data_IF_592703304998
#
_entry.id   IF_592703304998
#
_cell.length_a   1.000
_cell.length_b   1.000
_cell.length_c   1.000
_cell.angle_alpha   90.00
_cell.angle_beta   90.00
_cell.angle_gamma   90.00
#
_symmetry.space_group_name_H-M   'P 1'
#
loop_
_entity.id
_entity.type
_entity.pdbx_description
1 polymer ?
#
# COMPACT_ATOMS: atom_id res chain seq x y z
N UNK A 1 39.83 36.51 35.93
CA UNK A 1 39.71 37.31 34.62
C UNK A 1 40.14 36.76 33.58
N UNK A 2 39.68 35.69 32.71
CA UNK A 2 40.35 35.35 31.51
C UNK A 2 39.78 36.33 30.27
N UNK A 3 40.80 36.94 29.67
CA UNK A 3 40.42 37.21 28.38
C UNK A 3 39.93 36.07 27.52
N UNK A 4 38.87 36.39 26.70
CA UNK A 4 38.92 35.90 25.52
C UNK A 4 39.82 36.11 24.85
N UNK A 5 40.59 35.04 24.17
CA UNK A 5 41.05 35.29 22.86
C UNK A 5 40.54 35.54 21.69
N UNK A 6 41.33 36.84 21.09
CA UNK A 6 40.53 37.04 19.71
C UNK A 6 39.66 36.19 18.89
N UNK A 7 40.74 35.18 18.39
CA UNK A 7 40.34 33.98 18.06
C UNK A 7 38.51 33.09 18.15
N UNK A 8 38.33 33.26 19.06
CA UNK A 8 37.28 32.84 20.15
C UNK A 8 36.04 33.89 18.97
N UNK A 9 36.27 34.98 19.64
CA UNK A 9 35.35 35.95 19.58
C UNK A 9 34.95 35.85 17.63
N UNK A 10 36.10 35.73 16.71
CA UNK A 10 36.45 35.74 15.61
C UNK A 10 35.65 34.77 15.24
N UNK A 11 35.91 33.19 15.87
CA UNK A 11 34.94 32.19 15.39
C UNK A 11 33.19 31.82 15.68
N UNK A 12 33.06 32.75 16.88
CA UNK A 12 31.72 32.68 17.40
C UNK A 12 30.97 33.97 16.06
N UNK A 13 31.55 34.49 15.85
CA UNK A 13 31.13 35.93 14.72
C UNK A 13 30.77 35.38 12.97
N UNK A 14 31.52 34.05 13.05
CA UNK A 14 31.79 33.63 11.96
C UNK A 14 30.50 32.57 11.57
N UNK A 15 30.34 31.78 12.71
CA UNK A 15 29.50 31.03 12.73
C UNK A 15 28.10 31.96 12.84
N UNK A 16 27.88 32.09 13.45
CA UNK A 16 26.71 33.21 13.37
C UNK A 16 26.41 33.85 12.26
N UNK A 17 27.38 34.37 11.50
CA UNK A 17 26.92 34.18 10.02
C UNK A 17 26.62 33.62 8.96
N UNK A 18 26.92 32.54 9.33
CA UNK A 18 26.69 31.10 9.02
C UNK A 18 25.48 30.29 9.40
N UNK A 19 24.66 30.82 10.50
CA UNK A 19 23.59 30.50 10.94
C UNK A 19 22.59 31.57 9.88
N UNK A 20 23.27 32.81 10.09
CA UNK A 20 22.18 33.57 9.01
C UNK A 20 22.03 33.46 7.72
N UNK A 21 23.27 32.78 6.94
CA UNK A 21 22.72 32.58 5.70
C UNK A 21 22.53 31.07 5.52
N UNK A 22 22.13 30.32 6.46
CA UNK A 22 21.65 28.90 6.28
C UNK A 22 20.35 29.36 6.68
N UNK A 23 19.75 30.56 7.68
CA UNK A 23 18.19 31.29 7.51
C UNK A 23 17.69 31.47 6.37
N UNK A 24 18.66 32.22 6.00
CA UNK A 24 18.37 32.63 4.53
C UNK A 24 17.75 31.58 3.12
N UNK A 25 19.00 31.01 3.43
CA UNK A 25 19.08 30.15 2.11
C UNK A 25 17.54 28.69 2.75
N UNK A 26 17.08 28.14 4.14
CA UNK A 26 16.06 27.71 4.40
C UNK A 26 14.71 28.74 3.72
N UNK A 27 14.93 30.30 3.72
CA UNK A 27 13.53 30.76 3.16
C UNK A 27 13.52 30.61 1.92
N UNK A 28 14.62 31.11 1.06
CA UNK A 28 14.30 30.78 -0.02
C UNK A 28 14.13 29.15 -0.45
N UNK A 29 14.76 28.07 0.43
CA UNK A 29 14.29 26.93 -0.40
C UNK A 29 12.69 26.58 -0.14
N UNK A 30 11.94 27.14 0.89
CA UNK A 30 10.37 27.33 1.14
C UNK A 30 10.16 28.19 0.57
N UNK A 31 10.37 29.16 -0.10
CA UNK A 31 9.75 29.92 -1.42
C UNK A 31 10.04 29.23 -2.62
N UNK A 32 10.61 28.58 -3.08
CA UNK A 32 11.30 27.79 -3.80
C UNK A 32 10.10 26.78 -4.09
N UNK A 33 10.00 26.01 -3.00
CA UNK A 33 9.27 24.82 -2.76
C UNK A 33 7.74 25.05 -2.79
N UNK A 34 6.90 26.61 -2.54
CA UNK A 34 5.73 26.75 -2.69
C UNK A 34 5.87 27.20 -4.04
N UNK A 35 6.70 27.87 -5.04
CA UNK A 35 6.68 28.28 -6.34
C UNK A 35 6.56 26.65 -7.25
N UNK A 36 7.25 26.05 -6.35
CA UNK A 36 7.15 24.55 -7.07
C UNK A 36 5.40 23.78 -7.15
N UNK A 37 4.99 23.69 -5.74
CA UNK A 37 3.73 23.28 -4.75
C UNK A 37 2.62 23.91 -6.42
N UNK A 38 2.86 25.22 -6.90
CA UNK A 38 1.59 26.24 -7.36
C UNK A 38 2.33 25.55 -8.82
N UNK A 39 3.28 25.59 -9.17
CA UNK A 39 3.36 24.94 -10.79
C UNK A 39 3.16 23.89 -10.84
N UNK A 40 3.36 22.59 -10.04
CA UNK A 40 2.84 21.51 -9.73
C UNK A 40 1.25 21.60 -10.36
N UNK A 41 0.16 22.49 -9.59
CA UNK A 41 -0.93 22.68 -9.25
C UNK A 41 -1.48 23.10 -10.87
N UNK A 42 -0.81 24.53 -11.55
CA UNK A 42 -0.92 24.82 -12.99
C UNK A 42 -0.86 23.55 -13.77
N UNK A 43 -0.15 22.86 -13.64
CA UNK A 43 0.73 21.65 -14.81
C UNK A 43 -0.94 20.42 -14.38
N UNK A 44 -1.57 20.39 -13.51
CA UNK A 44 -2.27 19.35 -12.87
C UNK A 44 -3.78 19.91 -13.45
N UNK A 45 -3.55 21.18 -13.54
CA UNK A 45 -4.98 22.08 -14.35
C UNK A 45 -4.61 22.02 -15.54
N UNK A 46 -4.20 22.32 -16.32
CA UNK A 46 -3.69 21.92 -17.30
C UNK A 46 -3.88 20.73 -18.48
N UNK A 47 -3.03 19.56 -16.97
CA UNK A 47 -3.44 18.24 -18.13
C UNK A 47 -5.23 18.09 -17.69
N UNK A 48 -5.54 18.18 -16.88
CA UNK A 48 -6.98 18.02 -16.82
C UNK A 48 -7.65 18.81 -18.15
N UNK A 49 -7.51 20.16 -18.42
CA UNK A 49 -7.97 20.47 -19.30
C UNK A 49 -7.42 19.98 -21.27
N UNK A 50 -6.10 19.29 -21.23
CA UNK A 50 -5.73 18.24 -22.13
C UNK A 50 -6.78 17.21 -22.09
N UNK A 51 -6.83 17.10 -20.97
CA UNK A 51 -7.75 15.58 -21.03
C UNK A 51 -8.92 15.55 -21.79
N UNK A 52 -9.25 17.09 -21.29
CA UNK A 52 -11.07 17.26 -22.26
C UNK A 52 -10.58 18.18 -23.49
N UNK A 53 -10.26 17.50 -24.53
CA UNK A 53 -10.33 18.28 -26.21
C UNK A 53 -11.78 18.29 -26.08
N UNK A 54 -12.12 18.84 -27.13
CA UNK A 54 -13.54 18.88 -27.91
C UNK A 54 -13.84 17.77 -28.33
N UNK A 55 -14.63 16.90 -28.20
CA UNK A 55 -15.00 15.94 -29.04
C UNK A 55 -14.66 14.82 -29.57
N UNK A 56 -14.65 13.77 -28.45
CA UNK A 56 -14.30 12.47 -29.19
C UNK A 56 -14.29 11.25 -28.24
N UNK A 57 -15.46 10.36 -28.46
CA UNK A 57 -16.20 9.36 -27.68
C UNK A 57 -15.50 8.62 -26.66
N UNK A 58 -16.81 8.12 -25.80
CA UNK A 58 -16.56 7.41 -24.89
C UNK A 58 -15.65 6.08 -25.17
N UNK A 59 -14.80 6.00 -26.20
CA UNK A 59 -14.36 4.43 -25.98
C UNK A 59 -13.25 4.56 -25.55
N UNK A 60 -12.08 5.21 -25.19
CA UNK A 60 -10.63 5.55 -25.06
C UNK A 60 -10.96 5.15 -23.38
N UNK A 61 -12.23 5.25 -22.38
CA UNK A 61 -12.32 4.75 -21.32
C UNK A 61 -12.17 3.04 -20.64
N UNK A 62 -12.76 2.58 -22.11
CA UNK A 62 -12.48 1.22 -21.81
C UNK A 62 -11.15 0.63 -21.99
N UNK A 63 -10.20 1.10 -23.19
CA UNK A 63 -9.17 0.45 -23.06
C UNK A 63 -8.44 0.42 -21.86
N UNK A 64 -7.54 1.61 -21.19
CA UNK A 64 -6.89 1.26 -20.00
C UNK A 64 -7.71 0.77 -18.96
N UNK A 65 -8.93 -0.23 -18.96
CA UNK A 65 -9.17 -0.65 -17.85
C UNK A 65 -8.87 -2.76 -18.54
N UNK A 66 -8.47 -2.82 -19.69
CA UNK A 66 -7.88 -4.18 -19.89
C UNK A 66 -6.44 -4.57 -19.58
N UNK A 67 -5.58 -3.52 -19.37
CA UNK A 67 -4.32 -3.69 -18.65
C UNK A 67 -4.32 -4.41 -17.32
N UNK A 68 -4.70 -3.50 -17.05
CA UNK A 68 -5.28 -3.88 -15.22
C UNK A 68 -5.61 -5.50 -15.08
N UNK A 69 -6.71 -6.40 -15.60
CA UNK A 69 -6.92 -7.55 -15.63
C UNK A 69 -5.82 -8.47 -15.60
N UNK A 70 -4.97 -8.11 -16.00
CA UNK A 70 -3.33 -9.15 -16.97
C UNK A 70 -2.70 -9.13 -15.01
N UNK A 71 -2.97 -8.63 -13.87
CA UNK A 71 -2.17 -9.15 -12.89
C UNK A 71 -3.27 -10.07 -11.85
N UNK A 72 -4.31 -10.16 -12.17
CA UNK A 72 -5.39 -10.73 -11.09
C UNK A 72 -5.64 -12.41 -11.86
N UNK A 73 -5.22 -12.29 -13.25
CA UNK A 73 -5.75 -13.83 -13.54
C UNK A 73 -4.25 -15.20 -13.40
N UNK A 74 -3.20 -14.40 -12.74
CA UNK A 74 -2.45 -15.82 -12.66
C UNK A 74 -2.53 -16.42 -11.27
N UNK A 75 -3.35 -15.87 -10.38
CA UNK A 75 -3.47 -16.46 -9.15
C UNK A 75 -4.48 -17.33 -9.05
N UNK A 76 -5.04 -17.56 -9.81
CA UNK A 76 -6.43 -18.88 -9.66
C UNK A 76 -6.47 -19.94 -10.79
N UNK A 77 -5.25 -20.08 -11.62
CA UNK A 77 -5.25 -21.47 -12.30
C UNK A 77 -4.20 -22.43 -11.87
N UNK A 78 -4.75 -23.19 -10.37
CA UNK A 78 -4.25 -24.32 -10.39
C UNK A 78 -4.91 -25.03 -9.29
N UNK A 79 -6.76 -24.90 -9.63
CA UNK A 79 -7.23 -25.67 -9.06
C UNK A 79 -8.81 -26.24 -10.16
N UNK A 80 -8.45 -26.84 -11.12
CA UNK A 80 -9.83 -27.41 -11.69
C UNK A 80 -9.29 -28.18 -13.04
N UNK A 81 -8.95 -29.62 -12.65
CA UNK A 81 -8.75 -30.08 -13.77
C UNK A 81 -9.67 -31.48 -13.35
N UNK A 82 -10.81 -31.50 -14.08
CA UNK A 82 -11.44 -33.23 -14.48
C UNK A 82 -12.61 -33.32 -13.64
N UNK A 83 -13.90 -33.63 -14.43
CA UNK A 83 -14.83 -34.25 -14.23
C UNK A 83 -15.68 -33.73 -15.45
N UNK A 84 -15.91 -33.62 -16.63
CA UNK A 84 -17.12 -35.11 -17.68
C UNK A 84 -18.09 -35.03 -17.15
N UNK A 85 -18.75 -34.37 -18.40
CA UNK A 85 -19.64 -34.65 -19.02
C UNK A 85 -20.77 -35.82 -18.38
N UNK A 86 -22.25 -34.99 -18.86
CA UNK A 86 -24.01 -35.86 -19.30
C UNK A 86 -24.71 -35.43 -18.00
N UNK A 87 -25.49 -34.58 -18.81
CA UNK A 87 -27.21 -35.09 -18.18
C UNK A 87 -28.05 -34.33 -19.61
N UNK A 88 -27.67 -34.61 -20.47
CA UNK A 88 -29.37 -34.85 -21.76
C UNK A 88 -30.48 -34.66 -20.85
N UNK A 89 -30.95 -33.45 -21.42
CA UNK A 89 -32.52 -33.33 -22.26
C UNK A 89 -33.47 -33.90 -22.05
N UNK A 90 -34.98 -33.67 -21.71
CA UNK A 90 -35.88 -34.04 -22.09
C UNK A 90 -36.88 -32.98 -23.24
N UNK A 91 -37.47 -33.59 -24.15
CA UNK A 91 -38.15 -33.14 -25.34
C UNK A 91 -39.56 -33.62 -25.05
N UNK A 92 -40.68 -32.56 -25.08
CA UNK A 92 -42.37 -33.02 -26.01
C UNK A 92 -43.02 -32.14 -25.78
N UNK A 93 -43.29 -31.32 -27.02
CA UNK A 93 -44.40 -31.27 -27.98
C UNK A 93 -46.13 -31.15 -27.14
N UNK A 94 -46.57 -29.99 -27.30
CA UNK A 94 -47.75 -29.71 -28.00
C UNK A 94 -48.27 -28.39 -26.83
N UNK A 95 -48.48 -27.65 -27.29
CA UNK A 95 -49.84 -26.10 -26.96
C UNK A 95 -49.43 -25.62 -25.69
N UNK A 96 -49.09 -24.40 -25.53
CA UNK A 96 -50.22 -23.48 -24.96
C UNK A 96 -49.52 -22.84 -22.97
N UNK A 97 -48.83 -22.23 -22.65
CA UNK A 97 -49.02 -20.72 -21.94
C UNK A 97 -48.78 -21.43 -20.23
N UNK A 98 -48.15 -20.13 -19.76
CA UNK A 98 -47.41 -20.45 -18.20
C UNK A 98 -48.33 -20.45 -17.75
N UNK A 99 -47.12 -20.45 -16.11
CA UNK A 99 -47.60 -19.85 -14.76
C UNK A 99 -47.39 -21.16 -14.08
N UNK A 100 -47.22 -20.92 -12.48
CA UNK A 100 -47.14 -19.74 -11.80
C UNK A 100 -46.97 -20.82 -10.33
N UNK A 101 -46.01 -20.42 -9.38
CA UNK A 101 -46.75 -20.28 -7.86
C UNK A 101 -46.13 -21.79 -7.10
N UNK A 102 -45.57 -21.60 -6.51
CA UNK A 102 -45.19 -22.40 -5.26
C UNK A 102 -44.03 -21.29 -4.39
N UNK A 103 -44.76 -20.35 -3.09
CA UNK A 103 -43.94 -20.04 -2.21
C UNK A 103 -44.62 -20.10 -1.38
N UNK A 104 -44.09 -20.90 -0.01
CA UNK A 104 -43.82 -21.01 1.69
C UNK A 104 -43.03 -21.80 1.79
N UNK A 105 -42.57 -21.16 2.96
CA UNK A 105 -41.30 -21.15 3.36
C UNK A 105 -40.93 -22.44 4.53
N UNK A 106 -39.62 -22.60 4.18
CA UNK A 106 -38.59 -23.08 5.38
C UNK A 106 -37.32 -23.79 4.77
N UNK A 107 -36.17 -23.60 5.36
CA UNK A 107 -35.68 -23.06 6.42
C UNK A 107 -34.20 -22.59 5.91
N UNK A 108 -33.37 -21.27 6.10
CA UNK A 108 -32.05 -21.04 6.19
C UNK A 108 -30.89 -21.58 5.23
N UNK A 109 -29.74 -20.46 5.00
CA UNK A 109 -28.81 -20.90 4.21
C UNK A 109 -28.60 -21.12 2.93
N UNK A 110 -28.34 -20.07 2.25
CA UNK A 110 -26.68 -19.37 1.52
C UNK A 110 -27.90 -18.06 1.39
N UNK A 111 -27.34 -17.07 1.87
CA UNK A 111 -26.92 -15.59 1.61
C UNK A 111 -25.53 -15.62 1.32
N UNK A 112 -25.50 -15.33 -0.66
CA UNK A 112 -24.03 -15.30 -0.21
C UNK A 112 -23.55 -14.01 -0.02
N UNK A 113 -22.17 -13.67 1.11
CA UNK A 113 -22.06 -13.00 1.63
C UNK A 113 -21.79 -11.81 0.92
N UNK A 114 -22.80 -10.75 1.15
CA UNK A 114 -22.72 -9.46 0.14
C UNK A 114 -21.17 -9.21 -0.58
N UNK A 115 -21.44 -9.94 -2.03
CA UNK A 115 -20.14 -9.37 -3.16
C UNK A 115 -19.96 -7.83 -2.84
N UNK A 116 -18.91 -8.18 -1.72
CA UNK A 116 -18.53 -6.75 -1.72
C UNK A 116 -18.05 -5.65 -2.97
N UNK A 117 -19.03 -4.61 -2.76
CA UNK A 117 -18.74 -3.66 -4.07
C UNK A 117 -17.35 -2.86 -4.45
N UNK A 118 -16.19 -3.65 -3.36
CA UNK A 118 -14.83 -2.74 -3.95
C UNK A 118 -13.82 -3.30 -4.83
N UNK A 119 -14.29 -3.28 -6.15
CA UNK A 119 -13.48 -2.83 -7.91
C UNK A 119 -13.51 -1.29 -7.37
N UNK A 120 -12.50 -0.41 -6.78
CA UNK A 120 -12.00 0.94 -7.46
C UNK A 120 -10.68 1.45 -6.91
N UNK A 121 -10.47 0.44 -5.94
CA UNK A 121 -8.68 1.17 -5.31
C UNK A 121 -7.77 -0.15 -5.31
N UNK A 122 -6.50 -0.10 -5.75
CA UNK A 122 -5.72 -0.99 -4.69
C UNK A 122 -5.32 -0.59 -4.01
N UNK A 123 -4.82 -1.33 -2.96
CA UNK A 123 -4.77 -0.86 -1.49
C UNK A 123 -3.49 -0.55 -1.67
N UNK A 124 -3.33 0.66 -0.42
CA UNK A 124 -2.36 1.40 -0.69
C UNK A 124 -1.25 1.19 0.50
N UNK A 125 -2.08 0.42 1.67
CA UNK A 125 -0.94 -0.21 2.34
C UNK A 125 -2.04 -1.80 3.32
N UNK A 126 -1.32 -2.23 4.54
CA UNK A 126 -2.39 -3.22 5.08
C UNK A 126 -3.51 -3.03 5.02
N UNK A 127 -3.46 -1.65 6.22
CA UNK A 127 -4.77 -0.96 6.64
C UNK A 127 -5.79 -0.80 5.69
N UNK A 128 -5.69 -0.02 4.70
CA UNK A 128 -6.55 -0.20 3.72
C UNK A 128 -7.47 -1.92 3.50
N UNK A 129 -6.30 -2.85 3.03
CA UNK A 129 -6.81 -3.73 2.87
C UNK A 129 -7.66 -4.78 4.04
N UNK A 130 -7.54 -3.65 5.66
CA UNK A 130 -8.08 -4.47 6.48
C UNK A 130 -8.99 -3.66 6.59
N UNK A 131 -9.67 -2.17 6.42
CA UNK A 131 -10.38 -1.47 6.44
C UNK A 131 -11.31 -2.18 5.37
N UNK A 132 -11.05 -2.66 4.06
CA UNK A 132 -12.26 -3.74 2.85
C UNK A 132 -12.63 -4.82 3.74
N UNK A 133 -12.38 -5.22 4.75
CA UNK A 133 -13.14 -6.71 5.35
C UNK A 133 -12.25 -8.23 5.18
N UNK A 134 -10.51 -7.85 4.96
CA UNK A 134 -10.24 -8.96 4.79
C UNK A 134 -9.20 -8.93 6.58
N UNK A 135 -9.29 -10.07 7.21
CA UNK A 135 -9.03 -10.34 8.48
C UNK A 135 -7.85 -11.25 8.99
N UNK A 136 -7.25 -12.12 7.31
CA UNK A 136 -6.44 -13.10 7.91
C UNK A 136 -4.79 -12.41 7.26
N UNK A 137 -4.08 -12.70 8.40
CA UNK A 137 -2.21 -12.25 8.14
C UNK A 137 -1.87 -13.23 7.09
N UNK A 138 -1.30 -12.39 6.36
CA UNK A 138 -0.38 -13.23 4.93
C UNK A 138 0.36 -11.88 3.92
N UNK A 139 0.96 -12.45 3.02
CA UNK A 139 1.23 -11.42 1.90
C UNK A 139 0.34 -11.36 1.63
N UNK A 140 0.43 -9.80 1.14
CA UNK A 140 -0.40 -9.19 0.08
C UNK A 140 0.23 -8.16 -0.44
N UNK A 141 -0.46 -7.91 -2.06
CA UNK A 141 0.46 -7.04 -2.98
C UNK A 141 -0.16 -5.72 -2.48
N UNK A 142 0.26 -4.72 -2.34
CA UNK A 142 -0.13 -3.17 -2.11
C UNK A 142 0.29 -1.53 -3.08
N UNK A 143 0.28 -0.83 -3.05
CA UNK A 143 0.68 0.32 -4.12
C UNK A 143 0.18 1.47 -3.06
N UNK A 144 1.52 1.49 -3.05
CA UNK A 144 2.20 2.91 -1.55
C UNK A 144 1.89 4.37 -2.48
N UNK A 145 2.06 4.44 -3.94
CA UNK A 145 1.92 5.73 -4.63
C UNK A 145 0.98 5.36 -5.42
N UNK A 146 0.52 6.66 -6.27
CA UNK A 146 -0.34 6.75 -7.48
C UNK A 146 0.55 6.23 -8.72
N UNK A 147 1.89 6.70 -8.73
CA UNK A 147 2.96 6.38 -9.95
C UNK A 147 4.03 5.42 -9.03
N UNK A 148 4.22 4.98 -7.80
CA UNK A 148 5.10 3.89 -7.53
C UNK A 148 4.65 2.18 -8.41
N UNK A 149 5.53 1.48 -7.95
CA UNK A 149 5.52 -0.13 -7.64
C UNK A 149 4.27 -0.56 -7.16
N UNK A 150 3.69 -1.90 -7.88
CA UNK A 150 3.20 -2.61 -6.43
C UNK A 150 4.46 -3.45 -5.65
N UNK A 151 4.37 -3.68 -4.23
CA UNK A 151 5.33 -4.38 -3.77
C UNK A 151 4.67 -5.50 -3.08
N UNK A 152 5.10 -6.74 -2.46
CA UNK A 152 4.64 -7.49 -1.78
C UNK A 152 4.68 -7.19 -0.24
N UNK A 153 3.83 -7.20 0.65
CA UNK A 153 4.32 -6.97 2.28
C UNK A 153 3.57 -8.45 3.13
N UNK A 154 3.87 -8.08 3.79
CA UNK A 154 3.39 -9.10 5.25
C UNK A 154 2.28 -8.33 5.47
N UNK A 155 1.02 -8.70 6.07
CA UNK A 155 0.01 -7.55 6.48
C UNK A 155 -0.33 -8.70 7.84
N UNK A 156 0.27 -8.11 9.16
CA UNK A 156 -0.44 -8.70 10.13
C UNK A 156 -1.95 -8.40 10.59
N UNK A 157 -3.13 -8.81 10.77
CA UNK A 157 -4.36 -8.63 10.66
C UNK A 157 -4.98 -9.21 11.99
N UNK A 158 -4.20 -9.84 12.30
CA UNK A 158 -4.88 -10.26 14.27
C UNK A 158 -4.20 -9.80 15.54
N UNK A 159 -2.67 -9.17 14.77
CA UNK A 159 -2.31 -8.04 16.20
C UNK A 159 -2.68 -6.82 15.80
N UNK A 160 -3.46 -6.55 18.04
CA UNK A 160 -3.92 -5.16 18.48
C UNK A 160 -4.23 -4.39 17.20
N UNK A 161 -5.24 -5.51 16.85
CA UNK A 161 -6.20 -4.54 16.02
C UNK A 161 -6.33 -4.47 14.60
N UNK A 162 -5.36 -5.23 13.81
CA UNK A 162 -5.10 -5.39 12.81
C UNK A 162 -4.92 -4.54 11.88
N UNK A 163 -3.90 -4.81 10.60
CA UNK A 163 -4.25 -3.86 9.45
C UNK A 163 -2.36 -3.79 9.31
N UNK A 164 -1.83 -4.25 10.06
CA UNK A 164 0.08 -4.01 10.23
C UNK A 164 0.40 -4.29 9.28
N UNK A 165 1.78 -3.60 8.36
CA UNK A 165 2.27 -3.46 7.80
C UNK A 165 3.66 -4.16 8.03
N UNK A 166 4.28 -5.01 8.10
CA UNK A 166 5.31 -5.68 8.90
C UNK A 166 6.64 -5.29 7.76
N UNK A 167 7.44 -4.38 8.21
CA UNK A 167 8.75 -3.75 7.42
C UNK A 167 10.01 -4.46 7.68
N UNK A 168 9.96 -5.51 9.09
CA UNK A 168 11.02 -6.07 9.57
C UNK A 168 10.87 -7.42 10.32
N UNK A 169 11.10 -8.24 10.26
CA UNK A 169 10.98 -9.28 10.78
C UNK A 169 12.34 -10.26 10.97
N UNK A 170 12.38 -10.52 12.57
CA UNK A 170 13.31 -11.11 13.27
C UNK A 170 13.20 -12.46 13.69
N UNK A 171 13.59 -14.11 14.06
CA UNK A 171 13.01 -15.12 14.74
C UNK A 171 14.15 -15.63 14.71
N UNK A 172 14.93 -16.40 13.92
CA UNK A 172 16.07 -17.64 14.02
C UNK A 172 17.01 -17.17 13.69
N UNK A 173 17.55 -16.08 12.80
CA UNK A 173 18.71 -15.24 12.63
C UNK A 173 19.21 -16.58 11.01
N UNK A 174 18.12 -17.35 10.27
CA UNK A 174 18.89 -17.34 9.60
C UNK A 174 19.14 -16.63 8.45
N UNK A 175 18.29 -15.00 8.13
CA UNK A 175 18.97 -13.95 7.25
C UNK A 175 20.38 -13.39 7.94
N UNK A 176 21.28 -13.31 7.38
CA UNK A 176 22.36 -12.15 7.52
C UNK A 176 22.09 -10.67 7.52
N UNK A 177 21.86 -9.77 8.33
CA UNK A 177 21.75 -7.98 8.83
C UNK A 177 22.94 -7.30 8.44
N UNK A 178 23.91 -7.76 8.43
CA UNK A 178 25.66 -7.12 8.17
C UNK A 178 25.41 -7.39 6.51
N UNK A 179 24.58 -6.01 5.85
CA UNK A 179 24.72 -5.95 4.55
C UNK A 179 25.01 -4.52 4.35
N UNK A 180 24.87 -4.23 2.88
CA UNK A 180 25.64 -3.31 2.63
C UNK A 180 24.46 -1.88 2.28
N UNK A 181 24.45 -0.58 2.02
CA UNK A 181 23.45 0.21 2.18
C UNK A 181 22.64 -0.25 0.70
N UNK A 182 23.18 -0.28 -0.53
CA UNK A 182 22.06 -0.77 -1.31
C UNK A 182 21.42 -2.02 -0.94
N UNK A 183 21.78 -2.68 0.06
CA UNK A 183 20.75 -4.32 -0.06
C UNK A 183 19.75 -3.37 0.97
N UNK A 184 20.12 -2.97 2.02
CA UNK A 184 19.15 -2.08 2.63
C UNK A 184 17.95 -0.94 2.25
N UNK A 185 18.61 -0.23 1.30
CA UNK A 185 17.40 0.75 0.24
C UNK A 185 16.71 -0.45 -0.60
N UNK A 186 17.04 -1.80 -1.15
CA UNK A 186 16.50 -2.30 -2.33
C UNK A 186 15.51 -3.23 -1.06
N UNK A 187 16.08 -3.73 -0.24
CA UNK A 187 15.18 -4.79 0.80
C UNK A 187 15.95 -5.96 0.57
N UNK A 188 15.85 -7.07 1.53
CA UNK A 188 16.36 -8.57 1.42
C UNK A 188 15.50 -9.28 2.45
N UNK A 189 16.24 -11.04 2.49
CA UNK A 189 15.30 -11.46 2.76
C UNK A 189 14.03 -12.56 2.43
N UNK A 190 13.27 -12.67 3.19
CA UNK A 190 11.96 -13.58 2.60
C UNK A 190 10.74 -13.20 3.59
N UNK A 191 9.82 -12.71 2.74
CA UNK A 191 8.98 -11.90 3.42
C UNK A 191 8.02 -13.39 4.90
N UNK A 192 7.97 -14.40 3.92
CA UNK A 192 7.63 -15.77 4.65
C UNK A 192 8.25 -16.08 6.06
N UNK A 193 9.44 -15.27 6.25
CA UNK A 193 10.35 -15.75 7.61
C UNK A 193 11.00 -14.19 8.32
N UNK A 194 12.65 -14.18 7.61
CA UNK A 194 13.53 -12.86 8.03
C UNK A 194 13.49 -12.00 7.06
N UNK A 195 13.27 -10.63 7.50
CA UNK A 195 13.35 -9.65 6.05
C UNK A 195 13.60 -8.29 6.42
N UNK A 196 13.60 -7.78 5.50
CA UNK A 196 13.70 -6.22 5.61
C UNK A 196 13.25 -5.87 4.99
N UNK A 197 11.96 -4.86 4.37
CA UNK A 197 11.56 -4.55 3.51
C UNK A 197 12.08 -3.52 2.56
N UNK A 198 12.86 -2.56 2.92
CA UNK A 198 13.78 -2.24 1.95
C UNK A 198 13.37 -0.29 2.65
N UNK A 199 14.44 0.15 2.36
CA UNK A 199 14.21 1.95 2.68
C UNK A 199 13.47 2.51 1.92
N UNK A 200 13.47 2.46 0.65
CA UNK A 200 13.29 3.19 -0.12
C UNK A 200 11.10 2.80 -0.52
N UNK A 201 11.34 1.53 -0.27
CA UNK A 201 9.87 0.89 0.19
C UNK A 201 8.96 1.50 1.62
N UNK A 202 9.75 1.45 2.95
CA UNK A 202 9.83 2.04 3.92
C UNK A 202 9.26 3.56 3.78
N UNK A 203 9.70 3.98 2.86
CA UNK A 203 9.32 5.72 2.39
C UNK A 203 8.52 6.22 1.99
N UNK A 204 8.14 5.29 0.57
CA UNK A 204 6.92 4.90 -0.18
C UNK A 204 5.84 4.58 1.02
N UNK A 205 5.59 4.17 1.87
CA UNK A 205 4.71 4.13 3.00
C UNK A 205 4.46 5.19 4.01
N UNK A 206 5.29 5.34 4.33
CA UNK A 206 5.77 6.56 5.51
C UNK A 206 5.22 7.80 4.76
N UNK A 207 5.48 7.85 3.38
CA UNK A 207 4.95 9.31 3.14
C UNK A 207 3.28 9.74 2.49
N UNK A 208 2.59 8.73 2.29
CA UNK A 208 1.77 8.50 2.27
C UNK A 208 0.62 9.53 3.46
N UNK A 209 0.83 9.65 4.42
CA UNK A 209 0.21 10.11 5.72
C UNK A 209 0.88 10.27 7.02
N UNK A 210 -0.20 10.63 8.18
CA UNK A 210 0.42 9.99 9.32
C UNK A 210 0.19 8.47 9.49
N UNK A 211 1.64 8.10 10.46
CA UNK A 211 1.55 6.48 10.46
C UNK A 211 1.64 6.08 11.88
N UNK A 212 1.77 4.96 12.67
CA UNK A 212 2.60 4.57 13.53
C UNK A 212 3.32 3.85 13.83
N UNK A 213 4.31 3.25 14.15
CA UNK A 213 5.25 2.66 14.10
C UNK A 213 5.18 1.67 15.88
N UNK A 214 5.22 0.41 15.27
CA UNK A 214 5.55 -0.77 16.87
C UNK A 214 6.33 -1.64 16.81
N UNK A 215 6.86 -1.56 17.58
CA UNK A 215 7.90 -2.52 17.78
C UNK A 215 7.19 -3.62 18.84
N UNK A 216 7.60 -5.15 18.10
CA UNK A 216 7.48 -6.19 19.48
C UNK A 216 8.79 -7.05 19.34
N UNK A 217 8.94 -7.13 20.55
CA UNK A 217 10.66 -7.75 20.81
C UNK A 217 10.23 -9.24 21.68
N UNK A 218 10.80 -10.30 21.83
CA UNK A 218 10.48 -10.93 22.98
C UNK A 218 11.69 -11.97 23.18
N UNK A 219 12.14 -11.84 24.51
CA UNK A 219 13.05 -12.44 24.78
C UNK A 219 13.07 -14.36 25.15
N UNK A 220 14.06 -14.73 25.06
CA UNK A 220 14.63 -16.33 25.13
C UNK A 220 13.43 -17.00 26.45
N UNK A 221 13.31 -15.74 27.75
CA UNK A 221 12.36 -16.50 28.17
C UNK A 221 10.76 -16.37 27.54
N UNK A 222 10.78 -16.43 26.56
CA UNK A 222 9.21 -16.06 25.98
C UNK A 222 8.50 -14.54 26.32
N UNK A 223 8.99 -13.91 27.00
CA UNK A 223 8.43 -12.57 27.57
C UNK A 223 8.58 -11.66 26.02
N UNK A 224 7.14 -11.12 25.80
CA UNK A 224 7.13 -10.50 25.10
C UNK A 224 6.68 -9.14 25.54
N UNK A 225 7.64 -8.44 25.07
CA UNK A 225 7.26 -6.48 25.14
C UNK A 225 6.84 -5.77 24.09
N UNK A 226 5.81 -4.46 24.10
CA UNK A 226 5.77 -4.08 22.33
C UNK A 226 5.94 -2.42 22.70
N UNK A 227 6.01 -1.85 21.70
CA UNK A 227 6.15 -0.02 22.31
C UNK A 227 5.83 0.52 20.68
N UNK A 228 4.85 1.11 20.71
CA UNK A 228 4.47 1.95 19.68
C UNK A 228 4.77 3.78 19.80
N UNK A 229 4.67 3.97 18.70
CA UNK A 229 4.93 5.63 18.20
C UNK A 229 4.64 5.91 17.16
N UNK A 230 4.02 7.45 17.72
CA UNK A 230 3.04 7.93 16.22
C UNK A 230 3.18 9.02 15.95
N UNK A 231 3.71 9.25 14.18
CA UNK A 231 4.31 10.56 13.68
C UNK A 231 4.30 11.81 14.26
#
# INVERSE_FOLDING_TARGET
MFRCTDEVSYWLHENEERKQQIAVLKETISELQEELRNHRHRIKVLELQVRFPHGLSRLWVNHQQQSFQLCCVSQTTHAAQLTFLDLWRCPTRGSQIPCVDFLLLSLLSITPPSEIQHARSCPIDCASIYYNGVRRSGLYTVVPSMAGMSMEVYCDMDTDGGGWTVIQRRVDGSVNFDRSWRDYRDGFGDLHSEFWLGNDHIHDLSTQGDYSLRIDMEDWGNRRNSTQHTS
#
